data_IF_537844791117
#
_entry.id   IF_537844791117
#
_cell.length_a   1.000
_cell.length_b   1.000
_cell.length_c   1.000
_cell.angle_alpha   90.00
_cell.angle_beta   90.00
_cell.angle_gamma   90.00
#
_symmetry.space_group_name_H-M   'P 1'
#
loop_
_entity.id
_entity.type
_entity.pdbx_description
1 polymer ?
#
# COMPACT_ATOMS: atom_id res chain seq x y z
N UNK A 1 13.25 15.89 -2.17
CA UNK A 1 12.29 14.26 -2.45
C UNK A 1 11.14 16.04 -2.49
N UNK A 2 11.04 15.91 -3.70
CA UNK A 2 9.36 15.90 -4.24
C UNK A 2 8.34 15.66 -3.88
N UNK A 3 7.38 16.20 -3.67
CA UNK A 3 5.67 16.34 -3.32
C UNK A 3 5.27 14.87 -3.11
N UNK A 4 5.16 14.50 -4.64
CA UNK A 4 5.36 13.07 -5.05
C UNK A 4 6.40 12.00 -4.18
N UNK A 5 7.39 12.19 -4.15
CA UNK A 5 8.32 11.62 -3.75
C UNK A 5 7.71 11.54 -2.66
N UNK A 6 7.63 12.23 -1.21
CA UNK A 6 7.30 12.18 0.19
C UNK A 6 6.20 11.79 0.21
N UNK A 7 4.99 11.65 -0.63
CA UNK A 7 3.75 10.88 -0.59
C UNK A 7 4.28 9.49 -0.64
N UNK A 8 4.95 9.21 -1.75
CA UNK A 8 5.54 7.72 -1.70
C UNK A 8 6.37 7.37 -0.26
N UNK A 9 6.81 8.26 -0.16
CA UNK A 9 8.19 8.03 1.26
C UNK A 9 7.36 7.54 2.63
N UNK A 10 6.13 8.37 2.60
CA UNK A 10 5.02 8.03 4.26
C UNK A 10 4.13 7.16 3.81
N UNK A 11 3.64 7.07 2.38
CA UNK A 11 3.12 5.45 2.08
C UNK A 11 3.95 4.27 2.71
N UNK A 12 5.28 4.18 2.04
CA UNK A 12 6.52 3.13 2.23
C UNK A 12 6.52 3.04 4.42
N UNK A 13 6.70 4.28 4.46
CA UNK A 13 6.48 3.98 5.90
C UNK A 13 5.41 3.53 6.78
N UNK A 14 4.43 3.93 6.18
CA UNK A 14 3.02 3.32 7.17
C UNK A 14 3.29 1.72 6.20
N UNK A 15 3.55 1.06 5.26
CA UNK A 15 3.82 -0.08 4.82
C UNK A 15 4.66 -1.20 6.07
N UNK A 16 5.53 -0.19 6.10
CA UNK A 16 7.04 -0.76 7.09
C UNK A 16 5.96 -1.00 8.30
N UNK A 17 5.19 0.00 9.45
CA UNK A 17 4.44 -0.55 10.63
C UNK A 17 3.99 -1.47 10.29
N UNK A 18 2.51 -1.46 9.26
CA UNK A 18 2.05 -3.10 9.00
C UNK A 18 2.99 -4.30 8.79
N UNK A 19 3.90 -4.15 7.72
CA UNK A 19 4.86 -5.43 7.69
C UNK A 19 5.08 -5.69 8.91
N UNK A 20 5.89 -4.61 10.12
CA UNK A 20 6.04 -5.50 11.16
C UNK A 20 4.96 -5.96 12.17
N UNK A 21 3.96 -5.28 12.29
CA UNK A 21 2.89 -5.95 12.71
C UNK A 21 2.67 -7.06 12.48
N UNK A 22 2.09 -7.10 10.93
CA UNK A 22 2.05 -8.90 10.63
C UNK A 22 2.73 -9.85 10.89
N UNK A 23 4.21 -9.10 10.88
CA UNK A 23 5.26 -9.98 10.68
C UNK A 23 5.70 -10.79 12.19
N UNK A 24 5.23 -9.58 13.61
CA UNK A 24 5.49 -10.13 14.88
C UNK A 24 4.18 -10.70 15.90
N UNK A 25 2.85 -9.78 15.50
CA UNK A 25 2.28 -9.89 15.87
C UNK A 25 0.15 -9.37 15.34
N UNK A 26 0.28 -10.35 14.87
CA UNK A 26 -0.66 -10.50 13.02
C UNK A 26 -1.69 -10.50 13.64
N UNK A 27 -2.14 -10.61 14.94
CA UNK A 27 -3.68 -10.56 15.32
C UNK A 27 -4.22 -9.51 15.53
N UNK A 28 -2.63 -8.80 16.44
CA UNK A 28 -2.95 -7.24 16.29
C UNK A 28 -3.72 -6.57 15.63
N UNK A 29 -3.30 -6.27 14.19
CA UNK A 29 -3.71 -5.55 13.51
C UNK A 29 -5.31 -6.27 12.75
N UNK A 30 -5.35 -7.78 13.00
CA UNK A 30 -6.49 -8.41 11.82
C UNK A 30 -7.89 -8.25 12.90
N UNK A 31 -7.52 -8.43 14.03
CA UNK A 31 -8.52 -8.96 15.40
C UNK A 31 -9.69 -7.78 15.69
N UNK A 32 -8.78 -6.33 15.38
CA UNK A 32 -10.08 -5.06 15.48
C UNK A 32 -10.68 -4.62 14.51
N UNK A 33 -10.77 -5.61 13.35
CA UNK A 33 -11.30 -5.54 12.44
C UNK A 33 -12.05 -6.72 11.76
N UNK A 34 -12.65 -7.56 12.94
CA UNK A 34 -13.52 -8.35 12.96
C UNK A 34 -12.86 -9.90 12.09
N UNK A 35 -11.60 -9.73 11.71
CA UNK A 35 -10.94 -10.98 11.28
C UNK A 35 -10.81 -12.43 12.17
N UNK A 36 -11.44 -12.87 12.28
CA UNK A 36 -10.97 -14.50 13.04
C UNK A 36 -9.66 -14.33 13.03
N UNK A 37 -9.18 -14.63 14.32
CA UNK A 37 -7.38 -14.79 14.53
C UNK A 37 -6.58 -15.62 14.23
N UNK A 38 -5.75 -15.61 13.35
CA UNK A 38 -4.94 -16.74 12.83
C UNK A 38 -3.35 -17.23 13.78
N UNK A 39 -3.17 -18.41 13.47
CA UNK A 39 -1.89 -18.79 13.39
C UNK A 39 -1.48 -19.21 12.05
N UNK A 40 -1.74 -19.31 10.97
CA UNK A 40 -1.35 -19.66 9.92
C UNK A 40 0.12 -18.90 9.17
N UNK A 41 0.94 -19.26 8.92
CA UNK A 41 2.20 -18.64 8.67
C UNK A 41 2.26 -17.93 7.57
N UNK A 42 1.28 -17.92 7.00
CA UNK A 42 0.98 -16.82 5.06
C UNK A 42 0.61 -15.45 5.38
N UNK A 43 0.59 -15.05 7.05
CA UNK A 43 0.15 -13.48 7.67
C UNK A 43 1.82 -13.18 7.58
N UNK A 44 2.49 -13.79 8.07
CA UNK A 44 3.82 -13.17 8.78
C UNK A 44 4.62 -13.30 7.49
N UNK A 45 4.41 -14.45 6.77
CA UNK A 45 4.74 -13.99 5.18
C UNK A 45 4.60 -12.51 4.69
N UNK A 46 3.17 -12.10 4.46
CA UNK A 46 2.94 -10.97 3.93
C UNK A 46 3.49 -9.64 4.45
N UNK A 47 3.30 -9.67 5.76
CA UNK A 47 4.82 -8.68 6.49
C UNK A 47 5.66 -8.52 6.15
N UNK A 48 6.65 -9.63 5.34
CA UNK A 48 8.08 -9.79 4.96
C UNK A 48 7.65 -8.93 4.06
N UNK A 49 6.87 -9.40 2.90
CA UNK A 49 6.61 -8.87 1.90
C UNK A 49 5.87 -7.46 1.70
N UNK A 50 5.67 -6.88 2.68
CA UNK A 50 5.45 -5.42 3.12
C UNK A 50 6.50 -4.43 3.21
N UNK A 51 7.51 -5.34 4.03
CA UNK A 51 9.03 -5.29 4.19
C UNK A 51 9.46 -4.73 3.21
N UNK A 52 9.69 -5.61 2.49
CA UNK A 52 10.25 -5.33 1.01
C UNK A 52 9.89 -4.44 -0.04
N UNK A 53 8.46 -4.41 -0.07
CA UNK A 53 8.21 -3.42 -0.76
C UNK A 53 8.55 -1.99 0.06
N UNK A 54 8.27 -1.63 1.30
CA UNK A 54 9.03 -0.75 2.17
C UNK A 54 10.38 -0.25 1.74
N UNK A 55 10.67 -1.28 1.04
CA UNK A 55 13.06 -0.99 1.16
C UNK A 55 12.33 -0.49 -0.78
N UNK A 56 11.67 -0.44 -1.33
CA UNK A 56 11.83 -0.50 -2.94
C UNK A 56 10.94 1.03 -3.09
N UNK A 57 9.49 0.94 -2.18
CA UNK A 57 9.18 2.65 -1.91
C UNK A 57 10.12 3.92 -1.34
N UNK A 58 10.78 3.41 -0.49
CA UNK A 58 11.69 4.35 0.25
C UNK A 58 12.80 4.67 -0.89
N UNK A 59 13.56 3.61 -1.30
CA UNK A 59 14.51 3.40 -2.72
C UNK A 59 13.92 4.75 -3.63
N UNK A 60 12.70 4.15 -4.55
CA UNK A 60 12.37 4.98 -5.17
C UNK A 60 11.74 6.43 -4.95
N UNK A 61 11.62 7.12 -3.59
CA UNK A 61 11.69 8.32 -3.13
C UNK A 61 12.67 8.95 -3.00
N UNK A 62 13.25 8.20 -2.11
CA UNK A 62 14.86 9.05 -1.69
C UNK A 62 15.84 9.20 -3.08
N UNK A 63 15.74 8.30 -4.27
CA UNK A 63 16.03 8.81 -5.71
C UNK A 63 15.24 8.93 -6.60
N UNK A 64 14.13 9.60 -6.19
CA UNK A 64 13.08 9.98 -7.54
C UNK A 64 12.82 9.43 -8.64
N UNK A 65 12.76 7.80 -8.60
CA UNK A 65 12.52 6.97 -9.67
C UNK A 65 11.17 7.47 -9.99
N UNK A 66 10.73 8.18 -10.81
CA UNK A 66 9.34 8.63 -10.89
C UNK A 66 8.65 7.43 -11.63
N UNK A 67 9.05 6.42 -12.52
CA UNK A 67 8.54 4.98 -13.15
C UNK A 67 8.07 4.11 -11.89
N UNK A 68 9.17 4.19 -11.01
CA UNK A 68 8.47 3.21 -9.81
C UNK A 68 7.35 3.85 -8.75
N UNK A 69 7.44 4.91 -8.77
CA UNK A 69 6.21 6.50 -8.03
C UNK A 69 4.71 6.31 -8.58
N UNK A 70 5.24 6.22 -9.94
CA UNK A 70 4.00 5.88 -11.07
C UNK A 70 3.11 4.65 -10.76
N UNK A 71 3.92 3.55 -11.10
CA UNK A 71 3.86 2.08 -10.92
C UNK A 71 2.86 2.07 -9.49
N UNK A 72 3.37 2.60 -8.62
CA UNK A 72 2.99 2.28 -6.84
C UNK A 72 1.52 3.13 -6.88
N UNK A 73 1.58 4.48 -7.69
CA UNK A 73 0.39 5.15 -7.51
C UNK A 73 -0.73 3.95 -8.41
N UNK A 74 -0.76 3.58 -9.57
CA UNK A 74 -1.58 2.78 -10.22
C UNK A 74 -1.77 1.57 -9.44
N UNK A 75 -0.55 0.68 -8.88
CA UNK A 75 -0.69 -0.77 -8.27
C UNK A 75 -1.92 -0.10 -7.27
N UNK A 76 -2.33 0.96 -5.94
CA UNK A 76 -2.80 1.30 -4.52
C UNK A 76 -4.49 1.41 -5.47
N UNK A 77 -4.33 1.62 -6.60
CA UNK A 77 -5.52 2.32 -6.97
C UNK A 77 -6.04 1.08 -7.33
N UNK A 78 -5.50 -0.14 -7.68
CA UNK A 78 -6.44 -1.30 -8.06
C UNK A 78 -6.64 -1.88 -7.00
N UNK A 79 -6.26 -2.19 -5.26
CA UNK A 79 -6.37 -2.96 -4.54
C UNK A 79 -7.72 -3.06 -4.10
N UNK A 80 -8.28 -1.95 -4.14
CA UNK A 80 -10.22 -1.61 -4.28
C UNK A 80 -11.00 -2.31 -5.19
N UNK A 81 -10.55 -2.84 -6.34
CA UNK A 81 -11.41 -3.60 -7.30
C UNK A 81 -10.91 -5.53 -6.55
N UNK A 82 -10.25 -5.71 -6.36
CA UNK A 82 -10.31 -6.77 -5.58
C UNK A 82 -10.18 -7.24 -4.40
N UNK A 83 -10.02 -6.02 -3.69
CA UNK A 83 -10.94 -6.43 -1.93
C UNK A 83 -12.51 -6.47 -1.71
N UNK A 84 -13.20 -5.35 -3.10
CA UNK A 84 -14.25 -5.40 -3.39
C UNK A 84 -15.04 -6.54 -3.70
N UNK A 85 -14.35 -7.25 -5.10
CA UNK A 85 -14.55 -8.60 -5.66
C UNK A 85 -14.60 -9.99 -4.21
N UNK A 86 -13.50 -9.81 -3.15
CA UNK A 86 -13.64 -11.10 -2.41
C UNK A 86 -14.47 -10.24 -1.12
N UNK A 87 -14.93 -9.71 -1.14
CA UNK A 87 -16.13 -9.11 -0.15
C UNK A 87 -17.57 -10.20 -0.81
N UNK A 88 -17.67 -9.17 -2.17
CA UNK A 88 -18.63 -9.71 -2.82
C UNK A 88 -18.54 -11.18 -3.31
N UNK A 89 -17.76 -11.90 -3.43
CA UNK A 89 -17.29 -13.76 -3.47
C UNK A 89 -17.33 -14.31 -1.69
N UNK A 90 -17.45 -13.68 -0.52
CA UNK A 90 -17.86 -13.56 0.70
C UNK A 90 -16.62 -14.73 1.31
N UNK A 91 -15.22 -14.49 0.74
CA UNK A 91 -13.86 -14.95 0.59
C UNK A 91 -13.58 -14.01 2.22
N UNK A 92 -13.57 -12.58 2.40
CA UNK A 92 -13.23 -12.60 3.56
C UNK A 92 -14.76 -10.84 4.09
N UNK A 93 -14.40 -10.15 5.31
CA UNK A 93 -15.35 -9.15 5.49
C UNK A 93 -15.28 -8.17 5.27
N UNK A 94 -16.29 -7.59 5.09
CA UNK A 94 -16.50 -6.24 4.21
C UNK A 94 -16.09 -5.14 5.19
N UNK A 95 -15.33 -5.54 6.13
CA UNK A 95 -14.21 -4.61 7.24
C UNK A 95 -12.83 -4.07 6.22
N UNK A 96 -12.20 -5.01 5.48
CA UNK A 96 -11.15 -4.61 4.80
C UNK A 96 -11.18 -4.02 3.79
N UNK A 97 -12.37 -3.34 3.56
CA UNK A 97 -12.31 -2.44 2.47
C UNK A 97 -12.09 -1.10 3.46
N UNK A 98 -11.37 -1.02 4.18
CA UNK A 98 -11.07 0.42 4.80
C UNK A 98 -9.71 -0.03 4.91
N UNK A 99 -9.26 -0.86 4.59
CA UNK A 99 -7.29 -1.00 3.68
C UNK A 99 -7.59 -0.71 2.18
N UNK A 100 -8.69 -1.11 1.43
CA UNK A 100 -8.88 -0.33 0.22
C UNK A 100 -8.76 0.96 -0.11
N UNK A 101 -9.36 1.44 1.04
CA UNK A 101 -9.95 2.87 0.92
C UNK A 101 -8.30 3.53 1.10
N UNK A 102 -8.20 3.51 2.35
CA UNK A 102 -6.61 4.03 2.44
C UNK A 102 -5.52 3.98 1.75
N UNK A 103 -5.65 2.43 0.54
CA UNK A 103 -4.92 2.65 -0.47
C UNK A 103 -4.91 2.69 -1.57
N UNK A 104 -6.37 2.96 -1.96
CA UNK A 104 -6.91 4.04 -3.06
C UNK A 104 -6.84 5.91 -2.88
N UNK A 105 -6.79 5.83 -1.47
CA UNK A 105 -6.82 7.77 -1.24
C UNK A 105 -5.16 7.76 -1.30
N UNK A 106 -4.52 6.90 -1.10
CA UNK A 106 -2.86 7.08 -1.00
C UNK A 106 -1.98 6.91 -2.44
N UNK A 107 -2.90 6.05 -3.22
CA UNK A 107 -2.42 6.21 -4.43
C UNK A 107 -3.21 7.58 -5.35
N UNK A 108 -4.42 7.82 -5.45
CA UNK A 108 -4.72 9.22 -5.88
C UNK A 108 -4.15 10.36 -5.67
N UNK A 109 -3.71 10.27 -3.93
CA UNK A 109 -2.89 11.22 -3.35
C UNK A 109 -1.47 11.47 -4.51
N UNK A 110 -0.41 10.54 -4.51
CA UNK A 110 0.23 10.46 -4.94
C UNK A 110 0.23 10.45 -6.85
N UNK A 111 -0.74 9.80 -7.04
CA UNK A 111 -0.83 10.47 -9.03
C UNK A 111 -1.18 11.85 -9.04
N UNK A 112 -1.91 12.81 -8.47
CA UNK A 112 -2.61 14.24 -8.15
C UNK A 112 -1.16 14.69 -8.50
N UNK A 113 -0.11 14.21 -7.44
CA UNK A 113 1.43 14.82 -7.08
C UNK A 113 2.21 14.67 -7.84
N UNK A 114 2.12 13.84 -8.90
CA UNK A 114 3.06 13.25 -10.09
C UNK A 114 2.09 14.09 -11.21
N UNK A 115 1.35 14.24 -11.40
CA UNK A 115 0.69 14.93 -12.29
C UNK A 115 0.60 16.65 -12.40
N UNK A 116 1.00 17.07 -11.66
CA UNK A 116 1.62 18.67 -10.62
C UNK A 116 2.37 18.80 -11.00
N UNK A 117 3.51 17.52 -10.76
CA UNK A 117 4.85 18.07 -10.71
C UNK A 117 5.73 17.91 -12.54
N UNK A 118 4.41 17.54 -13.87
CA UNK A 118 4.72 17.37 -14.75
C UNK A 118 5.36 16.26 -15.08
N UNK A 119 5.83 15.16 -13.92
CA UNK A 119 6.64 14.08 -14.73
C UNK A 119 5.70 13.07 -14.86
N UNK A 120 4.24 12.95 -15.95
CA UNK A 120 3.55 12.45 -16.33
C UNK A 120 3.91 12.90 -18.02
N UNK A 121 4.05 14.37 -18.22
CA UNK A 121 4.47 15.16 -19.98
C UNK A 121 6.04 14.67 -19.92
N UNK A 122 5.88 13.90 -20.32
CA UNK A 122 7.27 13.14 -21.21
C UNK A 122 7.08 14.09 -22.60
N UNK A 123 8.18 15.06 -22.38
CA UNK A 123 8.67 15.70 -23.57
C UNK A 123 10.07 16.42 -22.90
N UNK A 124 11.03 15.30 -22.86
CA UNK A 124 12.52 15.59 -23.45
C UNK A 124 13.21 14.53 -22.69
#
# INVERSE_FOLDING_TARGET
>A
MSRSAKSVFIFGMYLAVIGLILLFVPNALITPFGIAPTEEVWIRLSGILFMALTVYYVLAAKHEIVVIMKATAFIRMTIIVFFTAFVLLEFVSATILIFAAIDFLGGIWTFFLLKKESHFNGNN
#
